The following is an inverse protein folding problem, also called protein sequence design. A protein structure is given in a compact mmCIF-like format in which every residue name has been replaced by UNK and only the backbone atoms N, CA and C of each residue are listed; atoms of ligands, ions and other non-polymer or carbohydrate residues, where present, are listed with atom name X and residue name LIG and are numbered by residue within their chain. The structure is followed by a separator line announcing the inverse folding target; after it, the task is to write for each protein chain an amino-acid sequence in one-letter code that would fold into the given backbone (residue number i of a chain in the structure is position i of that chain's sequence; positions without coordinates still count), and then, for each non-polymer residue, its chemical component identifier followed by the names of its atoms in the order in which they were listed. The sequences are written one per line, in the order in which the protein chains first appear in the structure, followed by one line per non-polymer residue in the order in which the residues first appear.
data_IF_357883641647
#
_entry.id   IF_357883641647
#
_cell.length_a   1.000
_cell.length_b   1.000
_cell.length_c   1.000
_cell.angle_alpha   90.00
_cell.angle_beta   90.00
_cell.angle_gamma   90.00
#
_symmetry.space_group_name_H-M   'P 1'
#
loop_
_entity.id
_entity.type
_entity.pdbx_description
1 polymer ?
#
# COMPACT_ATOMS: atom_id res chain seq x y z
N UNK A 1 15.66 -5.57 2.30
CA UNK A 1 13.67 -5.97 2.81
C UNK A 1 13.98 -7.53 3.61
N UNK A 2 13.26 -7.06 4.89
CA UNK A 2 13.69 -7.86 5.37
C UNK A 2 12.29 -8.66 5.84
N UNK A 3 11.50 -10.07 4.60
CA UNK A 3 10.19 -10.10 5.15
C UNK A 3 10.17 -11.70 6.55
N UNK A 4 9.17 -11.49 7.09
CA UNK A 4 9.16 -12.78 8.18
C UNK A 4 8.27 -13.75 7.43
N UNK A 5 8.62 -14.01 6.28
CA UNK A 5 7.98 -15.07 5.76
C UNK A 5 9.45 -16.10 5.51
N UNK A 6 8.97 -17.54 6.13
CA UNK A 6 10.44 -18.22 5.82
C UNK A 6 9.65 -19.37 4.91
N UNK A 7 10.27 -19.48 3.65
CA UNK A 7 9.88 -20.47 2.72
C UNK A 7 10.70 -21.48 2.96
N UNK A 8 10.22 -22.50 3.28
CA UNK A 8 10.52 -23.86 3.91
C UNK A 8 9.67 -24.82 2.84
N UNK A 9 9.91 -26.23 2.67
CA UNK A 9 9.23 -27.34 2.47
C UNK A 9 9.52 -28.43 3.71
N UNK A 10 10.19 -28.02 4.84
CA UNK A 10 10.96 -28.97 5.35
C UNK A 10 9.88 -29.08 7.21
N UNK A 11 9.30 -27.82 6.98
CA UNK A 11 8.39 -27.54 8.09
C UNK A 11 6.94 -27.43 7.34
N UNK A 12 6.41 -27.83 8.70
CA UNK A 12 4.86 -27.70 8.52
C UNK A 12 4.53 -26.04 8.42
N UNK A 13 3.20 -25.80 6.96
CA UNK A 13 2.97 -24.52 6.96
C UNK A 13 2.45 -23.70 8.64
N UNK A 14 2.76 -22.77 8.83
CA UNK A 14 2.60 -21.98 10.22
C UNK A 14 2.13 -20.42 10.00
N UNK A 15 1.05 -20.32 10.90
CA UNK A 15 1.00 -18.80 10.74
C UNK A 15 1.28 -18.08 12.18
N UNK A 16 2.20 -17.87 12.05
CA UNK A 16 2.88 -17.00 13.61
C UNK A 16 2.38 -15.48 13.53
N UNK A 17 2.09 -15.09 12.37
CA UNK A 17 1.62 -13.52 12.27
C UNK A 17 1.73 -12.70 13.64
N UNK A 18 2.02 -11.51 14.11
CA UNK A 18 3.25 -10.87 13.50
C UNK A 18 4.88 -11.00 12.96
N UNK A 19 5.35 -11.53 13.80
CA UNK A 19 6.10 -12.64 14.39
C UNK A 19 6.82 -13.17 13.27
N UNK A 20 6.51 -14.46 12.57
CA UNK A 20 6.79 -15.21 11.27
C UNK A 20 5.78 -15.65 10.95
N UNK A 21 6.21 -16.20 9.67
CA UNK A 21 5.19 -17.23 8.65
C UNK A 21 5.89 -18.54 7.82
N UNK A 22 5.60 -19.27 8.38
CA UNK A 22 6.51 -20.46 7.76
C UNK A 22 5.10 -20.79 6.46
N UNK A 23 6.04 -20.61 5.12
CA UNK A 23 5.18 -21.15 3.78
C UNK A 23 5.90 -21.84 3.14
N UNK A 24 5.21 -22.97 2.62
CA UNK A 24 5.64 -23.84 1.25
C UNK A 24 6.24 -22.51 0.21
N UNK A 25 7.64 -23.66 -0.41
CA UNK A 25 8.59 -22.40 -1.43
C UNK A 25 7.68 -21.88 -2.37
N UNK A 26 6.54 -23.06 -2.78
CA UNK A 26 5.51 -22.47 -4.20
C UNK A 26 3.98 -22.45 -3.65
N UNK A 27 3.24 -21.73 -4.40
CA UNK A 27 2.35 -21.84 -4.75
C UNK A 27 1.36 -23.15 -5.02
N UNK A 28 0.31 -23.45 -4.36
CA UNK A 28 -0.49 -24.45 -5.60
C UNK A 28 -2.00 -24.37 -6.14
N UNK A 29 -2.46 -24.92 -7.08
CA UNK A 29 -3.37 -24.57 -7.26
C UNK A 29 -4.45 -23.76 -6.97
N UNK A 30 -5.08 -24.06 -5.37
CA UNK A 30 -5.72 -23.93 -4.63
C UNK A 30 -5.17 -21.94 -4.21
N UNK A 31 -3.88 -21.45 -4.65
CA UNK A 31 -4.32 -20.16 -4.20
C UNK A 31 -4.55 -18.82 -4.53
N UNK A 32 -5.02 -19.33 -6.06
CA UNK A 32 -6.06 -18.58 -6.92
C UNK A 32 -7.17 -17.86 -5.70
N UNK A 33 -7.95 -18.62 -5.64
CA UNK A 33 -9.30 -18.87 -5.01
C UNK A 33 -9.37 -18.74 -3.56
N UNK A 34 -8.64 -18.82 -2.44
CA UNK A 34 -8.57 -19.40 -1.12
C UNK A 34 -7.59 -18.56 -0.20
N UNK A 35 -7.01 -17.20 -1.28
CA UNK A 35 -5.63 -16.29 -0.48
C UNK A 35 -6.69 -15.65 0.94
N UNK A 36 -6.17 -15.34 2.20
CA UNK A 36 -7.09 -14.41 2.93
C UNK A 36 -5.79 -13.70 3.61
N UNK A 37 -5.90 -12.39 3.40
CA UNK A 37 -5.43 -11.18 4.25
C UNK A 37 -5.02 -11.25 5.49
N UNK A 38 -3.88 -11.20 5.95
CA UNK A 38 -3.17 -11.50 7.10
C UNK A 38 -2.83 -10.04 8.23
N UNK A 39 -4.25 -9.63 8.77
CA UNK A 39 -3.64 -8.53 9.49
C UNK A 39 -4.07 -7.03 8.92
N UNK A 40 -3.61 -5.81 9.21
CA UNK A 40 -3.97 -4.72 8.37
C UNK A 40 -2.89 -4.38 7.42
N UNK A 41 -2.59 -3.23 6.89
CA UNK A 41 -1.53 -2.76 5.49
C UNK A 41 -0.91 -2.72 6.54
N UNK A 42 0.80 -2.64 6.37
CA UNK A 42 2.15 -2.56 6.91
C UNK A 42 2.58 -1.25 6.70
N UNK A 43 2.74 -0.19 6.83
CA UNK A 43 3.68 0.88 6.52
C UNK A 43 5.41 0.45 6.18
N UNK A 44 6.09 0.42 5.42
CA UNK A 44 7.49 -0.08 5.73
C UNK A 44 8.77 1.37 4.91
N UNK A 45 7.79 2.51 4.91
CA UNK A 45 8.28 4.27 4.53
C UNK A 45 8.02 4.36 3.47
N UNK A 46 8.59 2.83 2.30
CA UNK A 46 8.33 3.35 0.93
C UNK A 46 7.54 2.43 0.22
N UNK A 47 6.62 1.81 0.77
CA UNK A 47 5.69 0.46 0.64
C UNK A 47 4.45 0.32 1.48
N UNK A 48 3.28 0.91 0.74
CA UNK A 48 2.35 -0.08 2.05
C UNK A 48 1.99 -1.40 1.18
N UNK A 49 2.36 -2.46 2.08
CA UNK A 49 2.28 -3.59 1.98
C UNK A 49 1.47 -4.82 2.95
N UNK A 50 0.66 -5.96 2.86
CA UNK A 50 -0.09 -6.32 3.66
C UNK A 50 0.35 -8.16 2.96
N UNK A 51 0.60 -8.99 4.34
CA UNK A 51 0.55 -10.34 4.47
C UNK A 51 -0.66 -10.72 3.78
N UNK A 52 -0.29 -12.04 2.80
CA UNK A 52 -1.67 -12.87 2.27
C UNK A 52 -1.33 -14.38 2.40
N UNK A 53 -2.15 -15.10 3.07
CA UNK A 53 -2.22 -16.53 3.04
C UNK A 53 -3.22 -17.16 2.84
N UNK A 54 -2.92 -18.27 2.10
CA UNK A 54 -3.55 -19.78 1.54
C UNK A 54 -4.18 -20.29 2.64
N UNK A 55 -5.46 -20.36 2.78
CA UNK A 55 -6.02 -21.05 4.14
C UNK A 55 -6.14 -22.92 3.81
N UNK A 56 -6.34 -22.49 2.36
CA UNK A 56 -5.75 -24.35 2.40
C UNK A 56 -4.36 -24.81 2.42
N UNK A 57 -3.21 -24.28 1.53
CA UNK A 57 -1.81 -25.22 1.31
C UNK A 57 -0.92 -24.52 2.22
N UNK A 58 -1.23 -23.89 2.76
CA UNK A 58 -0.43 -22.91 4.09
C UNK A 58 1.05 -21.46 2.41
N UNK A 59 0.60 -21.76 1.52
CA UNK A 59 0.76 -20.38 0.67
C UNK A 59 1.17 -19.03 1.74
N UNK A 60 1.87 -18.11 1.47
CA UNK A 60 2.45 -17.12 1.83
C UNK A 60 2.84 -15.91 1.65
N UNK A 61 2.61 -14.79 0.90
CA UNK A 61 3.13 -13.97 0.02
C UNK A 61 2.93 -12.21 0.98
N UNK A 62 4.07 -11.46 0.36
CA UNK A 62 3.39 -9.92 0.54
C UNK A 62 2.82 -9.48 -0.22
N UNK A 63 1.64 -8.70 -0.42
CA UNK A 63 1.31 -8.19 -1.37
C UNK A 63 1.76 -6.15 -1.44
N UNK A 64 2.29 -6.04 -2.37
CA UNK A 64 2.18 -4.16 -2.08
C UNK A 64 0.71 -3.93 -2.94
N UNK A 65 0.60 -2.94 -2.06
CA UNK A 65 -0.83 -2.04 -1.97
C UNK A 65 -0.80 -0.46 -2.86
N UNK A 66 0.22 0.01 -2.02
CA UNK A 66 0.98 1.40 -3.37
C UNK A 66 2.59 1.19 -2.55
N UNK A 67 2.96 1.89 -3.72
CA UNK A 67 4.16 2.80 -3.36
C UNK A 67 3.89 4.36 -2.46
N UNK A 68 4.49 4.55 -1.37
CA UNK A 68 4.28 5.76 -0.56
C UNK A 68 5.68 6.33 -2.08
N UNK A 69 5.58 7.51 -2.28
CA UNK A 69 6.29 8.43 -2.91
C UNK A 69 7.31 9.03 -1.99
N UNK A 70 8.02 9.51 -1.87
CA UNK A 70 9.41 10.39 -0.90
C UNK A 70 8.35 11.65 -0.36
N UNK A 71 8.03 11.86 1.16
CA UNK A 71 7.37 13.12 1.18
C UNK A 71 7.71 14.10 0.60
N UNK A 72 9.06 14.15 0.73
CA UNK A 72 9.79 15.34 0.48
C UNK A 72 9.80 15.89 -1.20
N UNK A 73 10.34 14.70 -1.63
CA UNK A 73 9.56 14.78 -3.42
C UNK A 73 8.33 14.92 -3.22
N UNK A 74 6.93 14.44 -2.95
CA UNK A 74 5.94 14.79 -3.04
C UNK A 74 5.84 16.10 -3.06
N UNK A 75 5.88 16.67 -1.51
CA UNK A 75 6.00 17.97 -1.14
C UNK A 75 6.66 19.02 -1.81
N UNK A 76 7.81 18.84 -2.83
CA UNK A 76 8.10 19.35 -3.59
C UNK A 76 8.14 20.09 -4.80
N UNK A 77 7.27 18.42 -5.64
CA UNK A 77 6.16 18.53 -6.64
C UNK A 77 5.27 19.26 -6.35
N UNK A 78 4.49 19.49 -5.55
CA UNK A 78 3.62 19.93 -5.19
C UNK A 78 4.05 21.43 -5.47
N UNK A 79 4.54 22.13 -4.46
CA UNK A 79 5.22 23.35 -4.64
C UNK A 79 5.40 23.85 -6.19
N UNK A 80 6.61 22.92 -6.97
CA UNK A 80 6.73 23.40 -8.21
C UNK A 80 5.36 23.83 -9.25
N UNK A 81 4.78 22.60 -8.95
CA UNK A 81 3.23 22.58 -10.01
C UNK A 81 2.06 24.15 -9.55
N UNK A 82 2.19 23.97 -8.24
CA UNK A 82 1.45 25.64 -8.03
C UNK A 82 2.17 26.53 -8.33
N UNK A 83 3.43 27.01 -8.57
CA UNK A 83 4.22 27.79 -9.02
C UNK A 83 3.68 27.97 -10.36
N UNK A 84 3.98 26.78 -11.28
CA UNK A 84 3.72 26.57 -12.71
C UNK A 84 2.38 27.16 -13.05
N UNK A 85 1.49 26.47 -12.17
CA UNK A 85 -0.15 27.28 -13.22
C UNK A 85 0.12 28.48 -12.32
N UNK A 86 0.62 29.45 -11.64
CA UNK A 86 0.32 30.53 -11.48
C UNK A 86 1.32 31.63 -12.62
N UNK A 87 1.91 30.79 -13.24
CA UNK A 87 2.43 31.62 -14.79
C UNK A 87 1.71 30.98 -16.02
N UNK A 88 0.51 30.84 -15.71
CA UNK A 88 0.04 30.36 -16.95
C UNK A 88 -1.20 31.43 -16.82
N UNK A 89 -1.23 32.00 -16.07
CA UNK A 89 -2.96 32.32 -15.85
C UNK A 89 -2.41 34.62 -15.78
N UNK A 90 -1.41 34.92 -16.30
CA UNK A 90 -1.35 36.27 -16.75
C UNK A 90 -2.03 36.56 -18.23
N UNK A 91 -3.32 36.36 -18.28
CA UNK A 91 -4.20 36.65 -19.08
C UNK A 91 -5.92 36.16 -18.75
N UNK A 92 -5.95 37.46 -17.85
CA UNK A 92 -7.49 38.26 -17.61
C UNK A 92 -8.71 36.93 -17.51
N UNK A 93 -9.30 36.66 -16.14
CA UNK A 93 -10.89 36.33 -16.30
C UNK A 93 -11.11 36.24 -14.96
N UNK A 94 -11.76 36.86 -14.13
CA UNK A 94 -12.56 36.86 -12.68
C UNK A 94 -12.62 35.77 -11.88
N UNK A 95 -11.63 36.03 -10.47
CA UNK A 95 -11.96 35.21 -9.29
C UNK A 95 -13.59 34.86 -9.21
N UNK A 96 -13.86 33.74 -9.08
CA UNK A 96 -14.77 33.07 -8.61
C UNK A 96 -14.13 32.10 -7.30
N UNK A 97 -14.00 32.50 -6.18
CA UNK A 97 -13.82 31.63 -4.48
C UNK A 97 -15.38 30.89 -4.49
N UNK A 98 -15.27 29.83 -4.29
CA UNK A 98 -16.60 28.66 -3.86
C UNK A 98 -15.94 29.19 -2.02
N UNK A 99 -16.66 29.95 -1.22
CA UNK A 99 -17.03 30.08 0.04
C UNK A 99 -17.91 28.38 0.22
N UNK A 100 -17.46 27.80 0.57
CA UNK A 100 -18.17 26.80 1.35
C UNK A 100 -18.82 26.96 2.59
N UNK A 101 -20.10 28.01 2.87
CA UNK A 101 -20.63 28.34 3.76
C UNK A 101 -21.47 27.20 4.40
N UNK A 102 -21.06 26.42 5.32
CA UNK A 102 -21.34 25.49 6.15
C UNK A 102 -22.87 26.23 6.69
N UNK A 103 -23.74 25.79 6.60
CA UNK A 103 -25.02 26.03 7.31
C UNK A 103 -25.37 24.80 7.84
N UNK A 104 -25.66 24.54 9.39
CA UNK A 104 -26.02 23.19 10.18
C UNK A 104 -27.63 24.40 10.51
N UNK A 105 -29.02 23.70 10.25
CA UNK A 105 -29.97 23.53 10.70
C UNK A 105 -30.74 22.66 10.36
#
# INVERSE_FOLDING_TARGET
MTTIVEYTDRKRPENRYPVRIISPPRAGSCCFSDMEELGEPVDDGRWVFQYKRCKKCGFALRVILREIPDVALAAGLRRTLVKSFVRAGEGQGEGVVPTCETTAQ
#
